data_IF_876759578809
#
_entry.id   IF_876759578809
#
_cell.length_a   1.000
_cell.length_b   1.000
_cell.length_c   1.000
_cell.angle_alpha   90.00
_cell.angle_beta   90.00
_cell.angle_gamma   90.00
#
_symmetry.space_group_name_H-M   'P 1'
#
loop_
_entity.id
_entity.type
_entity.pdbx_description
1 polymer ?
#
# COMPACT_ATOMS: atom_id res chain seq x y z
N UNK A 1 7.12 -8.58 11.90
CA UNK A 1 6.39 -6.93 12.07
C UNK A 1 5.71 -6.71 10.44
N UNK A 2 5.11 -6.45 10.57
CA UNK A 2 4.54 -6.32 9.16
C UNK A 2 4.78 -4.77 8.44
N UNK A 3 5.22 -4.61 6.89
CA UNK A 3 5.51 -3.57 6.45
C UNK A 3 4.88 -3.59 5.31
N UNK A 4 4.25 -2.31 5.17
CA UNK A 4 3.33 -1.76 4.26
C UNK A 4 3.75 -0.59 3.30
N UNK A 5 4.16 -0.92 1.96
CA UNK A 5 4.63 0.14 1.21
C UNK A 5 3.18 1.04 0.71
N UNK A 6 3.08 2.45 0.79
CA UNK A 6 1.82 2.84 0.24
C UNK A 6 2.82 4.26 -1.14
N UNK A 7 1.78 3.51 -1.66
CA UNK A 7 2.25 4.49 -3.05
C UNK A 7 1.61 5.43 -3.68
N UNK A 8 1.91 6.94 -4.01
CA UNK A 8 0.75 7.91 -4.38
C UNK A 8 0.44 7.98 -3.35
N UNK A 9 -0.22 9.76 -2.98
CA UNK A 9 -0.43 10.91 -2.42
C UNK A 9 0.69 11.18 -1.84
N UNK A 10 0.58 12.99 -1.90
CA UNK A 10 2.19 13.62 -1.85
C UNK A 10 1.85 13.65 -0.22
N UNK A 11 1.38 13.59 0.55
CA UNK A 11 1.09 13.66 2.25
C UNK A 11 0.38 12.65 2.65
N UNK A 12 0.37 11.93 3.43
CA UNK A 12 -0.23 10.96 4.03
C UNK A 12 -0.74 11.42 5.79
N UNK A 13 -0.53 12.35 6.13
CA UNK A 13 -0.89 12.80 7.60
C UNK A 13 -1.28 11.72 8.52
N UNK A 14 -2.28 11.60 8.76
CA UNK A 14 -2.66 10.63 10.12
C UNK A 14 -3.14 9.39 9.68
N UNK A 15 -3.28 9.22 7.91
CA UNK A 15 -3.37 7.38 7.81
C UNK A 15 -2.44 6.60 8.08
N UNK A 16 -0.95 7.14 8.64
CA UNK A 16 0.12 6.42 9.01
C UNK A 16 -0.04 6.19 10.45
N UNK A 17 -0.38 6.73 11.56
CA UNK A 17 -0.63 6.28 12.68
C UNK A 17 -1.79 5.54 12.52
N UNK A 18 -2.95 6.03 11.97
CA UNK A 18 -4.07 4.35 11.86
C UNK A 18 -3.99 4.04 11.72
N UNK A 19 -2.76 3.21 10.62
CA UNK A 19 -2.11 2.11 9.97
C UNK A 19 -1.66 1.42 10.85
N UNK A 20 -0.53 1.98 11.40
CA UNK A 20 0.15 1.81 12.72
C UNK A 20 -0.31 1.30 13.11
N UNK A 21 -2.02 1.95 13.86
CA UNK A 21 -2.34 1.49 15.07
C UNK A 21 -3.39 -0.09 15.02
N UNK A 22 -3.62 -0.31 13.67
CA UNK A 22 -3.97 -1.39 12.98
C UNK A 22 -2.71 -2.97 12.72
N UNK A 23 -1.46 -2.51 13.25
CA UNK A 23 -0.47 -3.32 13.47
C UNK A 23 0.76 -3.35 12.57
N UNK A 24 0.67 -2.60 11.81
CA UNK A 24 1.52 -2.43 10.07
C UNK A 24 2.83 -1.72 10.92
N UNK A 25 3.61 -2.22 11.58
CA UNK A 25 4.78 -1.72 12.21
C UNK A 25 5.83 -0.85 11.31
N UNK A 26 5.73 -0.96 10.26
CA UNK A 26 6.70 -0.22 9.32
C UNK A 26 5.88 0.62 7.84
N UNK A 27 5.77 1.45 7.55
CA UNK A 27 5.19 2.01 6.45
C UNK A 27 6.03 2.71 5.75
N UNK A 28 6.11 2.29 4.82
CA UNK A 28 7.29 2.90 3.33
C UNK A 28 6.57 3.83 3.02
N UNK A 29 6.66 4.75 2.26
CA UNK A 29 5.71 5.50 1.66
C UNK A 29 6.56 6.77 0.03
N UNK A 30 5.80 6.09 -1.17
CA UNK A 30 6.66 6.73 -1.99
C UNK A 30 5.95 7.36 -3.03
N UNK A 31 6.10 8.75 -3.25
CA UNK A 31 5.57 9.74 -3.81
C UNK A 31 5.13 8.99 -5.20
N UNK A 32 3.27 8.99 -5.80
CA UNK A 32 3.37 8.71 -6.75
C UNK A 32 3.42 9.49 -8.40
N UNK A 33 4.41 10.95 -7.82
CA UNK A 33 4.07 11.77 -8.63
C UNK A 33 5.73 11.51 -9.79
N UNK A 34 6.81 11.40 -9.17
CA UNK A 34 7.98 11.52 -9.98
C UNK A 34 8.15 10.05 -10.14
N UNK A 35 8.23 9.84 -11.87
CA UNK A 35 8.74 8.30 -12.50
C UNK A 35 9.83 7.97 -12.34
N UNK A 36 11.08 8.90 -11.64
CA UNK A 36 12.79 8.17 -11.11
C UNK A 36 12.30 7.21 -9.92
N UNK A 37 11.26 7.67 -8.71
CA UNK A 37 11.03 6.68 -7.92
C UNK A 37 10.85 5.30 -8.15
N UNK A 38 10.09 5.12 -9.36
CA UNK A 38 9.88 4.02 -9.88
C UNK A 38 10.72 3.12 -9.92
N UNK A 39 12.12 3.49 -10.66
CA UNK A 39 13.24 2.97 -10.65
C UNK A 39 13.63 2.21 -9.86
N UNK A 40 13.37 2.88 -8.39
CA UNK A 40 13.82 2.12 -6.81
C UNK A 40 12.88 1.11 -6.69
N UNK A 41 11.62 0.73 -7.56
CA UNK A 41 10.58 0.13 -6.94
C UNK A 41 10.11 -0.75 -6.59
N UNK A 42 9.59 -2.21 -5.61
CA UNK A 42 8.94 -2.56 -4.42
C UNK A 42 10.68 -2.86 -3.55
N UNK A 43 11.17 -2.32 -2.79
CA UNK A 43 12.18 -2.83 -1.67
C UNK A 43 11.76 -4.49 -1.69
N UNK A 44 12.69 -5.35 -1.00
CA UNK A 44 13.05 -6.39 -0.76
C UNK A 44 12.30 -6.99 0.46
N UNK A 45 11.56 -6.08 1.25
CA UNK A 45 11.05 -6.64 2.60
C UNK A 45 9.83 -5.99 2.97
N UNK A 46 8.52 -6.40 2.04
CA UNK A 46 7.16 -5.52 2.03
C UNK A 46 6.51 -6.61 1.74
N UNK A 47 5.62 -6.66 3.04
CA UNK A 47 4.47 -7.71 3.08
C UNK A 47 3.61 -7.04 2.44
N UNK A 48 3.07 -6.14 1.79
CA UNK A 48 2.09 -5.92 1.39
C UNK A 48 2.25 -4.39 1.03
N UNK A 49 1.50 -4.09 -0.42
CA UNK A 49 1.35 -2.69 -1.21
C UNK A 49 0.48 -2.23 -1.18
N UNK A 50 0.08 -0.82 -0.81
CA UNK A 50 -1.06 0.03 -0.97
C UNK A 50 -1.36 1.14 -2.35
N UNK A 51 -2.06 1.40 -3.25
CA UNK A 51 -1.47 2.10 -3.94
C UNK A 51 -3.09 3.17 -3.54
N UNK A 52 -2.67 4.79 -3.99
CA UNK A 52 -3.65 5.51 -3.53
C UNK A 52 -3.63 6.18 -5.17
N UNK A 53 -5.07 5.76 -5.41
CA UNK A 53 -5.51 6.17 -6.53
C UNK A 53 -6.09 7.79 -7.29
N UNK A 54 -6.13 8.08 -6.20
CA UNK A 54 -6.60 10.10 -6.38
C UNK A 54 -5.42 10.49 -7.09
N UNK A 55 -4.06 10.31 -7.10
CA UNK A 55 -3.51 11.02 -7.40
C UNK A 55 -1.98 10.43 -8.11
N UNK A 56 -1.89 8.97 -8.35
CA UNK A 56 -0.75 8.28 -9.19
C UNK A 56 -0.87 8.30 -10.58
N UNK A 57 0.73 8.28 -11.17
CA UNK A 57 0.44 8.33 -12.81
C UNK A 57 -0.12 6.25 -12.66
N UNK A 58 -0.77 6.40 -13.86
CA UNK A 58 -1.16 5.52 -14.16
C UNK A 58 0.00 4.04 -14.38
N UNK A 59 1.18 4.80 -14.77
CA UNK A 59 2.46 4.01 -15.26
C UNK A 59 2.85 3.91 -14.14
N UNK A 60 3.04 4.36 -12.96
CA UNK A 60 3.74 4.19 -11.83
C UNK A 60 2.66 2.88 -11.38
N UNK A 61 2.13 3.02 -11.39
CA UNK A 61 0.76 2.20 -10.36
C UNK A 61 0.79 0.68 -11.36
N UNK A 62 0.80 1.24 -12.83
CA UNK A 62 0.52 -0.45 -13.22
C UNK A 62 2.11 -1.29 -12.95
N UNK A 63 3.43 -0.36 -12.93
CA UNK A 63 4.47 -1.05 -13.11
C UNK A 63 4.73 -1.45 -11.58
N UNK A 64 4.30 -0.91 -10.69
CA UNK A 64 4.44 -1.48 -8.98
C UNK A 64 3.41 -2.69 -9.27
N UNK A 65 2.30 -2.31 -9.66
CA UNK A 65 1.56 -3.64 -9.43
C UNK A 65 2.14 -5.09 -10.39
N UNK A 66 2.82 -4.86 -11.19
CA UNK A 66 3.71 -5.81 -11.84
C UNK A 66 4.53 -6.53 -11.09
N UNK A 67 5.63 -5.73 -10.57
CA UNK A 67 6.54 -5.74 -9.52
C UNK A 67 5.94 -6.84 -8.32
N UNK A 68 4.85 -6.08 -7.93
CA UNK A 68 4.50 -6.91 -6.29
C UNK A 68 3.75 -8.55 -6.79
N UNK A 69 3.19 -8.67 -8.39
CA UNK A 69 2.52 -9.50 -8.91
C UNK A 69 3.63 -10.76 -8.83
N UNK A 70 5.06 -10.20 -9.50
CA UNK A 70 6.18 -10.90 -9.68
C UNK A 70 6.56 -11.62 -8.94
N UNK A 71 6.71 -11.04 -7.19
CA UNK A 71 7.01 -11.65 -6.01
C UNK A 71 6.15 -11.96 -5.27
N UNK A 72 4.70 -12.01 -5.39
CA UNK A 72 3.65 -12.85 -5.39
C UNK A 72 3.16 -11.64 -3.90
N UNK A 73 3.32 -10.48 -3.76
CA UNK A 73 2.91 -9.61 -2.79
C UNK A 73 1.83 -9.07 -2.81
N UNK A 74 0.96 -8.90 -2.23
CA UNK A 74 -0.51 -8.04 -2.07
C UNK A 74 -0.54 -7.06 -2.22
N UNK A 75 -1.63 -6.55 -3.41
CA UNK A 75 -1.09 -4.87 -3.57
C UNK A 75 -3.27 -4.58 -3.46
N UNK A 76 -2.99 -3.45 -2.57
CA UNK A 76 -4.62 -2.91 -2.56
C UNK A 76 -4.42 -1.77 -3.40
N UNK A 77 -5.65 -1.66 -3.51
CA UNK A 77 -6.24 0.06 -4.28
C UNK A 77 -7.37 0.63 -3.42
N UNK A 78 -7.22 2.02 -3.10
CA UNK A 78 -8.13 2.78 -2.47
C UNK A 78 -7.84 4.02 -2.65
N UNK A 79 -8.93 5.17 -2.40
CA UNK A 79 -8.94 6.58 -2.55
C UNK A 79 -7.77 7.12 -1.33
N UNK A 80 -7.42 8.35 -0.74
CA UNK A 80 -6.92 9.11 0.04
C UNK A 80 -7.92 9.56 0.70
N UNK A 81 -8.85 8.00 1.20
CA UNK A 81 -9.98 8.65 2.73
C UNK A 81 -9.53 7.28 3.71
N UNK A 82 -9.42 7.77 4.62
CA UNK A 82 -9.36 6.54 5.75
C UNK A 82 -10.00 5.32 5.37
N UNK A 83 -11.72 5.93 5.27
CA UNK A 83 -12.80 5.00 5.02
C UNK A 83 -12.56 4.48 3.77
N UNK A 84 -11.81 4.97 2.65
CA UNK A 84 -11.59 3.68 1.55
C UNK A 84 -10.61 3.13 1.98
N UNK A 85 -9.19 3.47 2.31
CA UNK A 85 -8.47 2.60 2.72
C UNK A 85 -8.40 1.65 4.07
N UNK A 86 -9.76 1.58 4.96
CA UNK A 86 -9.65 0.77 5.84
C UNK A 86 -10.86 -0.50 5.14
N UNK A 87 -11.63 0.47 3.98
CA UNK A 87 -12.50 -0.46 3.21
C UNK A 87 -11.48 -1.26 2.49
N UNK A 88 -10.61 -0.51 1.79
CA UNK A 88 -9.92 -1.61 0.88
C UNK A 88 -8.82 -3.13 1.48
N UNK A 89 -8.31 -2.34 2.84
CA UNK A 89 -7.52 -3.59 3.11
C UNK A 89 -8.42 -4.83 3.93
N UNK A 90 -9.44 -4.20 4.37
CA UNK A 90 -10.58 -5.35 5.22
C UNK A 90 -11.20 -6.09 4.38
N UNK A 91 -11.42 -5.94 2.93
CA UNK A 91 -12.17 -6.59 2.02
C UNK A 91 -11.28 -7.46 0.80
N UNK A 92 -9.72 -7.05 1.05
CA UNK A 92 -9.21 -7.43 0.08
C UNK A 92 -9.07 -9.23 1.13
N UNK A 93 -9.73 -10.39 -0.08
CA UNK A 93 -9.85 -11.13 0.09
C UNK A 93 -8.45 -12.15 0.27
N UNK A 94 -7.20 -11.61 -0.18
CA UNK A 94 -5.81 -12.34 -0.34
C UNK A 94 -5.49 -11.46 0.97
N UNK A 95 -5.61 -10.35 1.78
CA UNK A 95 -4.81 -10.17 2.91
C UNK A 95 -5.56 -10.69 4.45
N UNK A 96 -6.59 -11.01 3.75
CA UNK A 96 -7.58 -11.68 4.61
C UNK A 96 -7.08 -12.54 5.29
N UNK A 97 -6.99 -13.66 4.37
CA UNK A 97 -6.53 -15.33 4.52
C UNK A 97 -5.00 -15.44 5.92
N UNK A 98 -4.23 -13.94 5.63
CA UNK A 98 -3.14 -13.91 6.08
C UNK A 98 -2.73 -12.97 7.17
N UNK A 99 -3.80 -11.67 7.36
CA UNK A 99 -3.96 -11.13 8.28
C UNK A 99 -4.70 -11.20 9.45
N UNK A 100 -3.92 -11.87 10.48
CA UNK A 100 -4.62 -12.22 11.98
C UNK A 100 -4.78 -10.93 12.45
N UNK A 101 -5.13 -9.73 12.11
CA UNK A 101 -5.28 -8.71 12.85
C UNK A 101 -6.56 -7.90 12.51
N UNK A 102 -7.58 -8.44 11.81
CA UNK A 102 -8.77 -7.73 11.32
C UNK A 102 -9.60 -8.15 11.54
N UNK A 103 -9.57 -9.37 12.42
CA UNK A 103 -10.28 -10.21 13.24
C UNK A 103 -10.71 -10.53 14.48
N UNK A 104 -10.87 -9.15 14.52
CA UNK A 104 -11.80 -8.38 16.03
C UNK A 104 -12.91 -7.87 15.84
#
# INVERSE_FOLDING_TARGET
MNTLMIVGADRLGTITTRLKSLGFGEILHMDGRKTRMVRQGIPKEIDAVLILTDFINHNVAKKITEQAKERSIPVCYAKRSWCSIYQSLAQSKNMCKQCQFLQK
#
